data_IF_010709912015
#
_entry.id   IF_010709912015
#
_cell.length_a   1.000
_cell.length_b   1.000
_cell.length_c   1.000
_cell.angle_alpha   90.00
_cell.angle_beta   90.00
_cell.angle_gamma   90.00
#
_symmetry.space_group_name_H-M   'P 1'
#
loop_
_entity.id
_entity.type
_entity.pdbx_description
1 polymer ?
#
# COMPACT_ATOMS: atom_id res chain seq x y z
N UNK A 1 20.87 -2.85 -28.37
CA UNK A 1 19.95 -1.85 -27.06
C UNK A 1 20.09 -0.36 -27.86
N UNK A 2 20.70 0.14 -28.74
CA UNK A 2 20.19 1.61 -30.01
C UNK A 2 18.93 0.96 -30.86
N UNK A 3 18.68 0.46 -31.44
CA UNK A 3 17.28 -0.37 -32.21
C UNK A 3 16.21 -0.16 -30.72
N UNK A 4 16.43 -0.43 -29.92
CA UNK A 4 15.20 -0.42 -28.89
C UNK A 4 14.79 0.80 -28.54
N UNK A 5 16.04 1.03 -28.31
CA UNK A 5 15.32 3.36 -27.39
C UNK A 5 15.28 3.70 -29.11
N UNK A 6 15.99 3.36 -30.23
CA UNK A 6 14.72 4.45 -30.92
C UNK A 6 13.30 4.22 -31.63
N UNK A 7 13.09 2.69 -31.34
CA UNK A 7 11.42 2.19 -31.68
C UNK A 7 10.77 2.32 -30.54
N UNK A 8 11.30 3.08 -29.04
CA UNK A 8 10.29 3.35 -27.83
C UNK A 8 10.38 4.97 -28.37
N UNK A 9 11.59 5.58 -28.35
CA UNK A 9 11.04 7.04 -29.16
C UNK A 9 10.45 7.23 -29.64
N UNK A 10 10.31 6.53 -31.18
CA UNK A 10 9.70 6.71 -31.96
C UNK A 10 7.49 6.21 -31.86
N UNK A 11 7.62 5.72 -31.09
CA UNK A 11 6.23 4.86 -30.07
C UNK A 11 5.52 5.80 -29.44
N UNK A 12 6.41 6.76 -28.50
CA UNK A 12 6.35 7.99 -27.76
C UNK A 12 5.94 9.11 -28.71
N UNK A 13 6.44 9.57 -29.67
CA UNK A 13 6.74 10.34 -30.53
C UNK A 13 5.22 10.86 -31.13
N UNK A 14 4.70 9.69 -31.66
CA UNK A 14 3.49 8.78 -32.35
C UNK A 14 2.45 9.11 -31.77
N UNK A 15 2.22 8.64 -30.09
CA UNK A 15 1.31 8.99 -29.28
C UNK A 15 1.30 10.53 -29.04
N UNK A 16 2.35 11.07 -28.44
CA UNK A 16 2.22 12.58 -28.64
C UNK A 16 1.40 13.17 -29.58
N UNK A 17 2.16 13.20 -30.89
CA UNK A 17 1.59 13.57 -32.04
C UNK A 17 -0.09 13.29 -31.69
N UNK A 18 -0.38 11.80 -31.96
CA UNK A 18 -1.85 11.13 -31.79
C UNK A 18 -2.33 12.35 -30.55
N UNK A 19 -2.50 12.18 -29.37
CA UNK A 19 -3.18 13.51 -28.76
C UNK A 19 -3.27 14.90 -29.25
N UNK A 20 -2.48 15.08 -29.53
CA UNK A 20 -2.34 17.02 -30.07
C UNK A 20 -3.25 17.31 -31.54
N UNK A 21 -3.32 15.78 -32.16
CA UNK A 21 -4.70 15.78 -33.02
C UNK A 21 -5.80 15.60 -32.59
N UNK A 22 -5.98 14.78 -31.64
CA UNK A 22 -7.28 14.35 -31.22
C UNK A 22 -8.08 15.52 -31.43
N UNK A 23 -9.54 15.64 -31.45
CA UNK A 23 -10.02 15.99 -30.92
C UNK A 23 -11.68 15.04 -30.41
N UNK A 24 -10.79 15.57 -29.28
CA UNK A 24 -11.87 14.29 -28.24
C UNK A 24 -12.75 15.29 -27.54
N UNK A 25 -13.60 14.63 -26.54
CA UNK A 25 -14.52 15.03 -25.31
C UNK A 25 -14.53 15.55 -23.95
N UNK A 26 -13.71 15.23 -23.58
CA UNK A 26 -13.42 15.20 -22.00
C UNK A 26 -12.10 16.57 -21.82
N UNK A 27 -11.88 17.23 -20.67
CA UNK A 27 -10.60 17.66 -20.70
C UNK A 27 -9.58 17.02 -19.08
N UNK A 28 -8.56 16.96 -19.55
CA UNK A 28 -7.90 16.50 -18.94
C UNK A 28 -7.44 16.75 -17.28
N UNK A 29 -7.48 18.27 -16.99
CA UNK A 29 -7.31 18.36 -15.88
C UNK A 29 -8.59 17.96 -15.05
N UNK A 30 -9.87 18.46 -15.57
CA UNK A 30 -10.96 17.63 -14.97
C UNK A 30 -11.27 16.27 -14.42
N UNK A 31 -10.67 15.49 -15.36
CA UNK A 31 -10.21 14.00 -14.79
C UNK A 31 -9.20 13.93 -14.12
N UNK A 32 -8.68 14.54 -14.00
CA UNK A 32 -7.52 14.61 -12.73
C UNK A 32 -7.84 15.02 -11.62
N UNK A 33 -8.58 15.92 -11.64
CA UNK A 33 -9.16 17.12 -10.48
C UNK A 33 -10.31 15.55 -9.72
N UNK A 34 -10.83 15.45 -10.57
CA UNK A 34 -11.85 14.04 -10.32
C UNK A 34 -11.35 12.71 -9.71
N UNK A 35 -10.48 11.94 -10.30
CA UNK A 35 -9.05 11.33 -9.94
C UNK A 35 -8.87 11.14 -8.42
N UNK A 36 -8.25 12.64 -7.92
CA UNK A 36 -7.78 13.16 -6.89
C UNK A 36 -8.59 12.79 -5.43
N UNK A 37 -10.11 13.71 -6.05
CA UNK A 37 -11.31 13.40 -4.84
C UNK A 37 -11.83 12.17 -4.64
N UNK A 38 -11.86 11.19 -5.34
CA UNK A 38 -12.40 9.70 -5.23
C UNK A 38 -11.08 9.13 -4.46
N UNK A 39 -10.03 9.17 -4.53
CA UNK A 39 -8.98 8.96 -4.21
C UNK A 39 -8.77 9.42 -2.67
N UNK A 40 -9.49 10.46 -2.59
CA UNK A 40 -9.29 11.11 -1.19
C UNK A 40 -10.15 10.67 -0.01
N UNK A 41 -11.79 10.97 -0.93
CA UNK A 41 -12.97 9.97 -0.19
C UNK A 41 -13.18 8.90 0.12
N UNK A 42 -12.76 7.56 -0.68
CA UNK A 42 -13.05 6.25 -0.61
C UNK A 42 -11.42 5.31 -0.65
N UNK A 43 -10.68 5.98 -0.91
CA UNK A 43 -9.13 5.10 -0.95
C UNK A 43 -7.83 5.53 -0.10
N UNK A 44 -8.39 7.33 0.37
CA UNK A 44 -7.00 7.24 1.63
C UNK A 44 -7.39 6.75 2.67
N UNK A 45 -7.14 7.35 4.02
CA UNK A 45 -7.10 6.69 5.50
C UNK A 45 -8.01 5.62 5.68
N UNK A 46 -9.40 6.24 6.02
CA UNK A 46 -10.33 5.58 6.18
C UNK A 46 -11.17 4.54 4.75
N UNK A 47 -11.20 3.46 4.86
CA UNK A 47 -12.29 2.80 3.96
C UNK A 47 -13.18 1.75 4.49
N UNK A 48 -14.22 1.61 2.81
CA UNK A 48 -15.16 0.68 4.00
C UNK A 48 -15.08 -0.13 1.98
N UNK A 49 -15.89 -1.25 1.95
CA UNK A 49 -16.07 -2.47 0.94
C UNK A 49 -16.88 -1.42 -0.11
N UNK A 50 -17.68 -0.60 0.23
CA UNK A 50 -18.64 0.05 -0.50
C UNK A 50 -18.06 1.32 -0.67
N UNK A 51 -17.53 1.69 -0.41
CA UNK A 51 -16.40 3.06 -0.57
C UNK A 51 -15.65 2.91 -1.83
N UNK A 52 -14.87 1.69 -1.77
CA UNK A 52 -13.80 1.14 -2.37
C UNK A 52 -14.14 0.46 -4.09
N UNK A 53 -15.23 0.01 -3.71
CA UNK A 53 -16.41 -0.60 -5.31
C UNK A 53 -16.25 0.49 -5.37
N UNK A 54 -17.34 1.80 -5.19
CA UNK A 54 -17.52 2.94 -6.05
C UNK A 54 -16.39 3.65 -6.21
N UNK A 55 -15.13 3.77 -5.46
CA UNK A 55 -14.21 4.04 -6.06
C UNK A 55 -13.56 3.42 -7.41
N UNK A 56 -13.67 2.20 -7.15
CA UNK A 56 -13.08 1.49 -8.64
C UNK A 56 -14.05 1.44 -10.06
N UNK A 57 -15.09 1.51 -9.43
CA UNK A 57 -16.15 1.96 -10.68
C UNK A 57 -16.02 3.61 -11.44
N UNK A 58 -15.88 4.41 -10.69
CA UNK A 58 -15.42 5.88 -10.77
C UNK A 58 -14.05 6.16 -11.45
N UNK A 59 -13.06 5.46 -10.94
CA UNK A 59 -12.00 5.72 -11.67
C UNK A 59 -11.67 4.34 -13.14
N UNK A 60 -12.42 3.33 -13.54
CA UNK A 60 -12.35 2.81 -14.13
C UNK A 60 -13.23 3.49 -15.15
N UNK A 61 -14.55 4.42 -15.20
CA UNK A 61 -14.95 5.23 -16.35
C UNK A 61 -13.67 6.57 -16.84
N UNK A 62 -13.70 7.33 -15.36
CA UNK A 62 -12.17 8.21 -15.95
C UNK A 62 -11.52 7.65 -16.52
N UNK A 63 -10.84 6.42 -16.23
CA UNK A 63 -9.75 5.65 -17.30
C UNK A 63 -10.17 5.31 -18.95
N UNK A 64 -11.21 5.32 -19.10
CA UNK A 64 -11.78 5.22 -20.08
C UNK A 64 -12.32 6.85 -21.20
N UNK A 65 -12.52 7.38 -20.12
CA UNK A 65 -12.82 8.90 -20.61
C UNK A 65 -11.46 9.83 -20.79
N UNK A 66 -10.39 9.39 -19.67
CA UNK A 66 -9.03 9.80 -19.92
C UNK A 66 -8.48 9.33 -21.69
N UNK A 67 -9.01 8.66 -22.39
CA UNK A 67 -8.14 8.05 -23.66
C UNK A 67 -8.93 8.99 -24.58
N UNK A 68 -10.11 9.46 -24.51
CA UNK A 68 -10.29 10.44 -24.94
C UNK A 68 -10.90 12.20 -24.90
N UNK A 69 -9.78 12.59 -24.26
CA UNK A 69 -9.16 13.85 -24.23
C UNK A 69 -8.93 14.73 -25.11
N UNK A 70 -9.89 16.24 -25.08
CA UNK A 70 -9.33 17.37 -26.11
C UNK A 70 -8.35 18.35 -25.49
N UNK A 71 -7.02 18.58 -26.56
CA UNK A 71 -6.21 19.37 -26.08
C UNK A 71 -6.84 20.68 -26.58
N UNK A 72 -7.02 21.78 -25.99
CA UNK A 72 -6.82 23.54 -26.37
C UNK A 72 -5.75 23.89 -27.16
N UNK A 73 -4.51 23.76 -26.72
CA UNK A 73 -3.04 24.15 -26.74
C UNK A 73 -2.60 22.28 -27.62
N UNK A 74 -2.51 22.80 -28.83
CA UNK A 74 -1.90 21.86 -30.19
C UNK A 74 -0.38 21.94 -30.75
N UNK A 75 0.47 23.03 -29.57
CA UNK A 75 1.52 23.03 -29.54
C UNK A 75 2.52 21.68 -29.08
N UNK A 76 3.42 21.38 -29.25
CA UNK A 76 4.28 20.11 -29.00
C UNK A 76 5.26 20.87 -27.70
N UNK A 77 5.66 21.81 -27.67
CA UNK A 77 6.46 22.53 -26.92
C UNK A 77 5.39 23.51 -25.35
N UNK A 78 6.06 23.68 -24.32
CA UNK A 78 5.32 24.50 -23.23
C UNK A 78 4.04 24.25 -23.39
N UNK A 79 3.92 23.08 -23.17
CA UNK A 79 2.22 22.35 -23.40
C UNK A 79 1.81 21.72 -22.42
N UNK A 80 1.25 22.23 -21.17
CA UNK A 80 1.09 21.10 -19.77
C UNK A 80 -0.18 20.73 -19.66
N UNK A 81 -0.82 20.92 -20.83
CA UNK A 81 -2.21 20.14 -21.23
C UNK A 81 -1.48 18.84 -22.04
N UNK A 82 -0.92 18.87 -22.67
CA UNK A 82 0.20 17.61 -23.35
C UNK A 82 0.48 16.82 -22.23
N UNK A 83 1.16 17.77 -21.45
CA UNK A 83 2.16 16.30 -20.11
C UNK A 83 0.93 15.94 -19.67
N UNK A 84 -0.32 16.70 -19.21
CA UNK A 84 -0.90 15.84 -18.26
C UNK A 84 -1.89 14.96 -19.08
N UNK A 85 -2.25 14.72 -20.27
CA UNK A 85 -3.17 13.94 -21.12
C UNK A 85 -2.40 12.76 -21.15
N UNK A 86 -0.66 12.85 -21.47
CA UNK A 86 -0.06 11.81 -21.75
C UNK A 86 0.06 10.76 -19.76
N UNK A 87 -0.03 11.64 -19.37
CA UNK A 87 0.15 10.92 -17.76
C UNK A 87 -1.06 10.64 -17.12
N UNK A 88 -2.01 11.28 -17.11
CA UNK A 88 -3.23 11.12 -16.14
C UNK A 88 -3.72 9.48 -16.71
N UNK A 89 -3.76 9.15 -17.79
CA UNK A 89 -4.17 7.69 -17.81
C UNK A 89 -2.96 6.36 -17.21
N UNK A 90 -2.07 7.15 -16.64
CA UNK A 90 -0.88 6.27 -16.11
C UNK A 90 -1.16 6.01 -14.86
N UNK A 91 -1.87 7.51 -14.05
CA UNK A 91 -2.06 8.04 -13.29
C UNK A 91 -3.50 6.81 -12.68
N UNK A 92 -4.23 7.40 -13.76
CA UNK A 92 -5.53 6.41 -13.07
C UNK A 92 -5.33 4.82 -13.61
N UNK A 93 -4.31 4.19 -14.00
CA UNK A 93 -4.05 2.69 -14.37
C UNK A 93 -3.63 2.67 -12.66
N UNK A 94 -2.55 3.36 -11.95
CA UNK A 94 -2.02 2.95 -10.72
C UNK A 94 -3.29 3.67 -9.80
N UNK A 95 -3.70 4.38 -9.75
CA UNK A 95 -5.21 4.40 -9.20
C UNK A 95 -6.25 3.00 -8.90
N UNK A 96 -6.28 2.96 -9.74
CA UNK A 96 -7.17 1.60 -10.09
C UNK A 96 -6.38 0.51 -9.49
N UNK A 97 -4.95 0.85 -9.50
CA UNK A 97 -4.30 -0.69 -8.92
C UNK A 97 -4.22 -0.54 -7.21
N UNK A 98 -4.35 0.77 -6.64
CA UNK A 98 -4.11 0.49 -5.50
C UNK A 98 -5.43 0.22 -4.92
N UNK A 99 -6.74 1.19 -5.80
CA UNK A 99 -8.14 0.73 -4.73
C UNK A 99 -8.92 -0.45 -5.30
N UNK A 100 -8.35 -1.09 -6.19
CA UNK A 100 -8.74 -2.85 -6.37
C UNK A 100 -7.80 -3.58 -5.29
N UNK A 101 -6.83 -3.71 -5.35
CA UNK A 101 -6.07 -4.20 -4.30
C UNK A 101 -6.50 -3.92 -3.07
N UNK A 102 -6.89 -2.94 -2.60
CA UNK A 102 -7.55 -2.62 -1.44
C UNK A 102 -9.04 -2.62 -0.87
N UNK A 103 -9.59 -3.03 -2.31
CA UNK A 103 -11.52 -3.68 -2.14
C UNK A 103 -11.03 -5.02 -1.99
N UNK A 104 -10.14 -5.99 -2.71
CA UNK A 104 -9.85 -7.33 -2.39
C UNK A 104 -9.09 -7.64 -1.06
N UNK A 105 -8.41 -6.45 -0.50
CA UNK A 105 -7.85 -7.22 0.67
C UNK A 105 -8.80 -6.80 2.04
N UNK A 106 -9.90 -8.03 2.75
CA UNK A 106 -10.30 -8.20 3.68
C UNK A 106 -9.87 -8.18 5.14
N UNK A 107 -8.52 -7.00 4.94
CA UNK A 107 -8.19 -6.86 6.62
C UNK A 107 -7.57 -5.83 6.97
N UNK A 108 -7.26 -5.37 7.84
CA UNK A 108 -6.22 -3.89 7.82
C UNK A 108 -5.26 -4.43 8.62
N UNK A 109 -4.11 -4.07 7.93
CA UNK A 109 -2.40 -4.13 7.90
C UNK A 109 -1.48 -3.08 7.64
N UNK A 110 -0.62 -2.25 8.56
CA UNK A 110 0.14 -1.50 8.45
C UNK A 110 -1.18 -0.16 8.22
N UNK A 111 -0.54 0.57 6.71
CA UNK A 111 -1.12 1.68 6.41
C UNK A 111 -2.43 1.35 5.06
N UNK A 112 -2.50 0.53 5.55
CA UNK A 112 -4.26 -0.51 5.16
C UNK A 112 -4.62 -0.56 6.00
N UNK A 113 -6.18 0.23 6.21
CA UNK A 113 -7.02 0.12 7.23
C UNK A 113 -8.66 0.12 6.60
N UNK A 114 -9.52 -1.12 6.78
CA UNK A 114 -11.10 -1.19 6.64
C UNK A 114 -11.84 -0.99 8.26
N UNK A 115 -12.68 -0.05 7.82
CA UNK A 115 -13.73 0.15 9.02
C UNK A 115 -14.40 -1.66 9.21
N UNK A 116 -15.00 -2.02 7.54
CA UNK A 116 -15.64 -3.06 7.60
C UNK A 116 -14.80 -4.71 8.08
N UNK A 117 -13.44 -4.47 7.95
CA UNK A 117 -12.29 -5.71 8.42
C UNK A 117 -11.63 -4.78 9.25
N UNK A 118 -12.06 -4.27 10.75
CA UNK A 118 -11.15 -3.82 11.65
C UNK A 118 -9.38 -4.73 11.58
N UNK A 119 -9.46 -5.89 11.52
CA UNK A 119 -8.27 -7.34 12.47
C UNK A 119 -7.68 -7.07 11.26
N UNK A 120 -6.43 -7.56 11.72
CA UNK A 120 -5.35 -8.39 11.09
C UNK A 120 -5.76 -9.37 10.94
N UNK A 121 -5.67 -10.13 9.44
CA UNK A 121 -5.29 -11.88 9.36
C UNK A 121 -4.59 -12.07 8.69
N UNK A 122 -4.02 -12.89 9.41
CA UNK A 122 -2.12 -13.37 8.39
C UNK A 122 -2.92 -14.76 8.57
N UNK A 123 -3.73 -15.47 8.97
CA UNK A 123 -3.94 -16.64 8.25
C UNK A 123 -4.65 -16.55 6.62
N UNK A 124 -5.03 -15.63 5.96
CA UNK A 124 -5.39 -15.63 4.91
C UNK A 124 -4.79 -15.04 3.92
N UNK A 125 -4.11 -13.60 4.96
CA UNK A 125 -3.36 -12.56 3.87
C UNK A 125 -2.19 -12.06 4.83
N UNK A 126 -1.39 -12.44 5.21
CA UNK A 126 0.15 -12.96 5.12
C UNK A 126 0.51 -12.99 3.76
N UNK A 127 0.52 -12.11 3.00
CA UNK A 127 1.05 -12.16 1.44
C UNK A 127 0.99 -11.19 0.85
N UNK A 128 1.83 -10.98 -0.29
CA UNK A 128 1.90 -9.36 -0.91
C UNK A 128 0.92 -9.44 -2.46
N UNK A 129 0.07 -8.51 -1.94
CA UNK A 129 -0.60 -8.29 -3.16
C UNK A 129 -0.06 -7.76 -4.37
N UNK A 130 0.18 -8.33 -5.91
CA UNK A 130 0.90 -8.01 -7.39
C UNK A 130 0.17 -7.74 -7.93
N UNK A 131 0.07 -6.88 -9.08
CA UNK A 131 -1.10 -5.92 -9.61
C UNK A 131 -0.33 -6.00 -11.14
N UNK A 132 -1.19 -6.81 -11.78
CA UNK A 132 -0.44 -6.89 -13.24
C UNK A 132 -1.59 -5.83 -14.58
N UNK A 133 -0.90 -5.60 -14.99
CA UNK A 133 -1.86 -4.10 -16.21
C UNK A 133 -1.24 -5.20 -17.55
N UNK A 134 -1.99 -5.30 -18.26
CA UNK A 134 -1.87 -6.47 -19.57
C UNK A 134 -2.62 -4.95 -20.59
N UNK A 135 -2.07 -4.64 -21.78
CA UNK A 135 -2.77 -4.12 -22.71
C UNK A 135 -4.25 -4.37 -23.08
N UNK A 136 -5.17 -3.10 -23.15
CA UNK A 136 -6.70 -3.05 -23.18
C UNK A 136 -6.96 -4.14 -21.88
N UNK A 137 -6.86 -4.24 -20.78
CA UNK A 137 -7.52 -4.05 -19.26
C UNK A 137 -7.89 -2.48 -19.13
N UNK A 138 -8.95 -2.92 -18.58
CA UNK A 138 -9.56 -1.84 -17.74
C UNK A 138 -9.12 -2.32 -16.28
N UNK A 139 -8.96 -3.28 -15.91
CA UNK A 139 -8.83 -3.00 -13.96
C UNK A 139 -7.54 -4.15 -14.43
N UNK A 140 -6.42 -4.10 -13.35
CA UNK A 140 -5.57 -4.68 -12.89
C UNK A 140 -6.04 -6.34 -12.80
N UNK A 141 -5.28 -7.70 -12.85
CA UNK A 141 -5.02 -8.77 -12.83
C UNK A 141 -4.65 -8.96 -10.89
N UNK A 142 -4.87 -9.21 -10.40
CA UNK A 142 -4.22 -9.41 -8.91
C UNK A 142 -3.66 -11.05 -8.72
N UNK A 143 -2.47 -10.74 -8.63
CA UNK A 143 -1.79 -12.28 -7.88
C UNK A 143 -1.97 -11.99 -6.38
N UNK A 144 -1.43 -13.19 -5.67
CA UNK A 144 -0.80 -13.37 -4.13
C UNK A 144 0.78 -14.26 -4.09
N UNK A 145 1.55 -13.48 -3.59
CA UNK A 145 2.78 -14.04 -3.31
C UNK A 145 2.62 -14.62 -1.61
N UNK A 146 2.68 -15.83 -1.60
CA UNK A 146 3.00 -16.27 -0.25
C UNK A 146 4.54 -15.56 0.46
N UNK A 147 4.09 -15.13 1.61
CA UNK A 147 5.62 -14.79 2.64
C UNK A 147 5.74 -15.44 3.80
N UNK A 148 6.98 -16.09 3.44
CA UNK A 148 7.53 -17.30 4.41
C UNK A 148 8.00 -16.02 6.10
N UNK A 149 7.00 -15.25 6.55
CA UNK A 149 7.70 -14.02 7.58
C UNK A 149 8.65 -14.73 8.71
N UNK A 150 8.46 -16.54 8.73
CA UNK A 150 9.71 -16.94 9.74
C UNK A 150 11.29 -16.93 9.22
N UNK A 151 11.04 -16.38 7.92
CA UNK A 151 12.64 -16.34 7.52
C UNK A 151 13.33 -14.18 7.27
N UNK A 152 12.22 -14.00 7.67
CA UNK A 152 12.59 -12.57 7.43
C UNK A 152 13.27 -11.92 8.52
N UNK A 153 14.45 -10.89 7.88
CA UNK A 153 15.49 -10.59 9.19
C UNK A 153 14.90 -9.85 9.99
N UNK A 154 13.79 -9.57 10.43
CA UNK A 154 12.86 -8.86 11.57
C UNK A 154 12.14 -9.66 11.98
N UNK A 155 11.67 -10.51 13.31
CA UNK A 155 10.65 -11.25 13.23
C UNK A 155 9.46 -11.36 13.55
N UNK A 156 8.28 -11.28 13.05
CA UNK A 156 6.99 -11.09 13.40
C UNK A 156 6.73 -10.54 14.95
N UNK A 157 6.41 -9.92 14.98
CA UNK A 157 5.54 -9.25 16.52
C UNK A 157 4.04 -8.42 16.26
N UNK A 158 3.84 -8.95 17.48
CA UNK A 158 2.31 -8.47 17.43
C UNK A 158 2.34 -6.47 17.77
N UNK A 159 1.22 -6.33 16.80
CA UNK A 159 1.21 -4.32 16.56
C UNK A 159 -0.13 -4.37 16.19
N UNK A 160 -1.08 -3.47 17.05
CA UNK A 160 -2.38 -2.86 16.64
C UNK A 160 -3.36 -3.30 15.93
N UNK A 161 -4.33 -3.66 15.27
CA UNK A 161 -4.80 -4.24 14.84
C UNK A 161 -5.24 -5.84 14.84
N UNK A 162 -4.50 -6.21 16.10
CA UNK A 162 -4.47 -7.58 16.32
C UNK A 162 -5.32 -7.59 17.42
N UNK A 163 -6.30 -8.83 16.77
CA UNK A 163 -7.14 -10.10 16.91
C UNK A 163 -6.00 -11.37 17.79
N UNK A 164 -6.15 -11.41 18.75
CA UNK A 164 -5.18 -13.07 18.97
C UNK A 164 -5.75 -13.75 18.34
N UNK A 165 -5.43 -14.88 18.02
CA UNK A 165 -5.91 -15.74 17.11
C UNK A 165 -5.83 -15.93 15.58
N UNK A 166 -5.06 -15.08 14.84
CA UNK A 166 -5.05 -14.81 13.28
C UNK A 166 -3.81 -13.99 13.12
N UNK A 167 -3.12 -13.99 14.10
CA UNK A 167 -2.08 -13.66 13.70
C UNK A 167 -0.54 -14.74 14.05
N UNK A 168 0.29 -15.09 12.96
CA UNK A 168 1.75 -15.29 13.43
C UNK A 168 2.87 -15.06 13.93
N UNK A 169 2.85 -15.63 14.79
CA UNK A 169 4.01 -15.34 15.77
C UNK A 169 5.19 -15.64 16.02
N UNK A 170 6.46 -15.22 15.97
CA UNK A 170 7.56 -16.13 16.34
C UNK A 170 7.37 -16.64 17.89
N UNK A 171 7.50 -17.89 17.80
CA UNK A 171 7.42 -18.22 19.16
C UNK A 171 8.33 -17.88 20.06
N UNK A 172 9.66 -17.41 19.71
CA UNK A 172 10.47 -16.57 20.59
C UNK A 172 10.14 -15.02 20.93
N UNK A 173 8.84 -14.67 20.19
CA UNK A 173 8.36 -13.10 20.55
C UNK A 173 7.36 -13.54 21.29
N UNK A 174 6.16 -14.54 21.33
CA UNK A 174 5.12 -15.15 21.90
C UNK A 174 5.95 -15.73 23.65
N UNK A 175 6.64 -16.38 23.66
CA UNK A 175 7.92 -16.55 24.49
C UNK A 175 8.16 -15.50 25.74
N UNK A 176 8.74 -14.35 24.89
CA UNK A 176 9.19 -13.59 25.26
C UNK A 176 8.22 -12.18 25.54
N UNK A 177 7.26 -12.37 24.88
CA UNK A 177 5.91 -11.35 25.81
C UNK A 177 5.25 -11.98 27.08
N UNK A 178 4.86 -13.78 27.10
CA UNK A 178 4.71 -13.52 28.17
C UNK A 178 5.98 -13.69 29.46
N UNK A 179 6.79 -13.93 29.47
CA UNK A 179 7.95 -13.09 30.07
C UNK A 179 8.05 -11.81 30.81
N UNK A 180 7.55 -10.78 29.77
CA UNK A 180 7.56 -9.39 30.27
C UNK A 180 6.43 -9.35 30.34
N UNK A 181 5.38 -9.87 30.78
CA UNK A 181 3.68 -9.72 31.11
C UNK A 181 3.63 -10.18 33.10
N UNK A 182 4.23 -10.90 32.95
CA UNK A 182 4.63 -12.03 34.08
C UNK A 182 5.66 -10.81 34.88
N UNK A 183 7.02 -10.31 34.36
CA UNK A 183 7.76 -9.63 35.37
C UNK A 183 6.66 -8.27 35.52
N UNK A 184 5.83 -7.65 34.30
CA UNK A 184 5.28 -6.32 34.85
C UNK A 184 4.20 -6.66 35.56
N UNK A 185 3.65 -7.86 35.51
CA UNK A 185 2.26 -8.03 36.74
C UNK A 185 3.28 -8.33 38.02
N UNK A 186 4.41 -8.61 38.49
CA UNK A 186 5.04 -8.61 39.29
C UNK A 186 5.41 -7.83 39.82
N UNK A 187 5.91 -6.79 39.12
CA UNK A 187 6.15 -5.19 39.99
C UNK A 187 5.13 -4.23 40.05
N UNK A 188 4.26 -4.54 39.43
CA UNK A 188 2.98 -3.64 39.59
C UNK A 188 2.11 -4.34 40.74
N UNK A 189 2.56 -5.79 41.48
CA UNK A 189 2.06 -6.06 42.41
C UNK A 189 2.75 -5.75 43.76
N UNK A 190 4.03 -5.64 43.43
CA UNK A 190 5.08 -4.54 44.22
C UNK A 190 4.84 -3.90 44.76
N UNK A 191 4.01 -2.73 43.89
CA UNK A 191 3.89 -1.50 43.91
C UNK A 191 4.64 -0.36 43.36
N UNK A 192 5.23 -1.04 42.43
CA UNK A 192 6.34 -0.43 41.66
C UNK A 192 5.82 0.71 40.43
N UNK A 193 6.41 1.83 40.19
CA UNK A 193 6.09 3.02 39.51
C UNK A 193 6.26 2.39 37.95
N UNK A 194 5.77 3.35 37.25
CA UNK A 194 5.80 3.18 35.60
C UNK A 194 7.25 3.25 35.22
N UNK A 195 7.99 4.09 35.11
CA UNK A 195 9.20 4.22 35.16
C UNK A 195 10.19 3.24 35.98
N UNK A 196 10.57 2.67 37.11
CA UNK A 196 11.07 1.65 37.88
C UNK A 196 10.44 0.06 36.86
N UNK A 197 9.14 0.05 36.22
CA UNK A 197 8.26 -0.94 35.62
C UNK A 197 9.49 -1.18 34.48
N UNK A 198 9.09 -0.13 33.83
CA UNK A 198 10.24 0.49 32.52
C UNK A 198 11.64 -0.37 32.59
N UNK A 199 12.50 0.43 33.33
CA UNK A 199 13.67 0.05 33.48
C UNK A 199 14.27 -1.16 33.89
N UNK A 200 12.95 -2.18 34.52
CA UNK A 200 13.40 -3.33 35.13
C UNK A 200 13.04 -4.19 33.45
N UNK A 201 11.84 -4.20 32.51
CA UNK A 201 11.77 -4.61 31.59
C UNK A 201 12.46 -4.16 30.31
N UNK A 202 13.84 -3.14 30.61
CA UNK A 202 14.50 -2.83 29.68
C UNK A 202 15.73 -3.51 30.23
N UNK A 203 16.46 -3.63 30.93
CA UNK A 203 17.88 -4.70 31.45
C UNK A 203 16.92 -6.27 31.01
N UNK A 204 15.75 -6.22 31.00
CA UNK A 204 15.22 -8.19 30.90
C UNK A 204 15.43 -8.17 29.11
N UNK A 205 15.17 -7.15 28.44
CA UNK A 205 15.35 -7.23 26.95
C UNK A 205 16.94 -7.29 26.32
N UNK A 206 17.83 -6.83 27.14
CA UNK A 206 18.78 -6.94 26.72
C UNK A 206 20.06 -8.08 27.60
N UNK A 207 19.27 -9.21 28.28
CA UNK A 207 19.18 -10.20 28.58
C UNK A 207 20.35 -11.38 26.97
N UNK A 208 21.41 -11.95 26.91
CA UNK A 208 21.99 -12.80 26.19
C UNK A 208 20.99 -13.44 25.27
N UNK A 209 20.22 -14.10 25.91
CA UNK A 209 18.81 -15.01 25.00
C UNK A 209 18.21 -13.91 23.90
N UNK A 210 17.74 -12.96 24.07
CA UNK A 210 17.32 -12.38 23.26
C UNK A 210 18.44 -11.23 22.50
N UNK A 211 19.50 -11.20 22.89
CA UNK A 211 20.17 -10.51 21.62
C UNK A 211 20.48 -11.14 20.22
N UNK A 212 19.98 -12.03 20.24
CA UNK A 212 20.10 -12.49 18.76
C UNK A 212 18.99 -12.01 17.72
N UNK A 213 18.25 -12.05 18.38
CA UNK A 213 16.46 -11.24 18.35
C UNK A 213 16.80 -9.75 18.33
N UNK A 214 17.23 -9.32 18.99
CA UNK A 214 17.13 -7.75 19.20
C UNK A 214 18.04 -7.51 17.97
N UNK A 215 19.30 -7.56 17.41
CA UNK A 215 20.43 -7.40 16.86
C UNK A 215 19.34 -7.89 15.55
N UNK A 216 18.72 -8.61 15.53
CA UNK A 216 17.90 -8.66 14.29
C UNK A 216 16.96 -7.55 13.21
N UNK A 217 16.22 -7.46 14.71
CA UNK A 217 15.40 -6.17 14.88
C UNK A 217 16.31 -4.68 14.52
N UNK A 218 17.30 -4.48 14.38
CA UNK A 218 18.21 -3.25 14.11
C UNK A 218 17.83 -2.78 15.22
N UNK A 219 17.99 -3.00 16.50
CA UNK A 219 17.86 -2.49 17.80
C UNK A 219 19.44 -2.87 18.40
N UNK A 220 20.19 -1.93 17.71
CA UNK A 220 21.74 -1.48 17.85
C UNK A 220 21.57 -0.89 19.74
N UNK A 221 22.36 -1.29 20.67
CA UNK A 221 23.52 -1.32 21.87
C UNK A 221 24.16 -0.33 21.65
N UNK A 222 24.08 0.40 21.58
CA UNK A 222 25.51 1.40 21.97
C UNK A 222 25.18 2.36 23.38
#
# INVERSE_FOLDING_TARGET
KTKTIKSFINKTQNYLNELLSKDGKYNVFEIKNKMKDIMWEHVAIFRTGDGLAKAVKELEELYKESTNVKLANKELFGNPELEEAYRVPMMLKLALCVAYGALQRTESRGAHYREDYPKRDDANWCKRTLAFWKEGDTLPTLEYEELDIMKMEMPPAFRGYGAKGNIIENPLSAKRQEEVDAIRAKLEAEGKNRHEIQDALMHYELQPKYKALNERAGIGYE
#
